data_IF_700442147161
#
_entry.id   IF_700442147161
#
_cell.length_a   1.000
_cell.length_b   1.000
_cell.length_c   1.000
_cell.angle_alpha   90.00
_cell.angle_beta   90.00
_cell.angle_gamma   90.00
#
_symmetry.space_group_name_H-M   'P 1'
#
loop_
_entity.id
_entity.type
_entity.pdbx_description
1 polymer ?
#
# COMPACT_ATOMS: atom_id res chain seq x y z
N UNK A 1 -9.84 5.25 21.23
CA UNK A 1 -8.24 5.08 22.37
C UNK A 1 -7.42 4.11 21.78
N UNK A 2 -7.72 2.42 21.68
CA UNK A 2 -7.10 1.57 21.45
C UNK A 2 -6.49 1.76 19.93
N UNK A 3 -7.34 1.84 18.95
CA UNK A 3 -6.65 1.95 17.85
C UNK A 3 -5.62 3.26 17.42
N UNK A 4 -5.43 4.46 18.13
CA UNK A 4 -4.26 5.15 17.88
C UNK A 4 -3.18 4.86 18.83
N UNK A 5 -3.04 3.92 19.83
CA UNK A 5 -2.47 3.47 21.03
C UNK A 5 -1.08 2.52 19.71
N UNK A 6 -2.00 1.74 19.06
CA UNK A 6 -1.27 0.65 18.18
C UNK A 6 -0.61 1.40 17.30
N UNK A 7 -1.10 2.54 16.25
CA UNK A 7 -0.59 3.02 15.35
C UNK A 7 0.73 3.68 15.78
N UNK A 8 0.93 4.38 17.01
CA UNK A 8 1.95 4.93 17.64
C UNK A 8 3.07 3.51 17.46
N UNK A 9 2.76 2.68 18.21
CA UNK A 9 3.61 1.36 18.52
C UNK A 9 4.08 1.12 17.13
N UNK A 10 3.22 0.75 16.19
CA UNK A 10 3.67 0.55 15.10
C UNK A 10 4.50 1.13 14.10
N UNK A 11 4.68 2.71 13.89
CA UNK A 11 5.10 3.59 13.69
C UNK A 11 6.71 3.77 14.15
N UNK A 12 6.84 3.39 15.64
CA UNK A 12 7.68 3.31 16.67
C UNK A 12 8.71 1.88 15.76
N UNK A 13 8.34 0.69 15.55
CA UNK A 13 9.14 -0.11 15.14
C UNK A 13 9.40 0.08 13.83
N UNK A 14 8.34 0.42 13.09
CA UNK A 14 8.87 1.13 11.82
C UNK A 14 10.45 1.50 11.39
N UNK A 15 10.26 2.78 12.16
CA UNK A 15 11.26 3.50 12.65
C UNK A 15 12.77 2.86 12.76
N UNK A 16 12.56 1.71 14.02
CA UNK A 16 13.48 0.86 14.27
C UNK A 16 14.13 0.09 13.10
N UNK A 17 12.58 -0.63 12.73
CA UNK A 17 13.05 -1.54 11.21
C UNK A 17 13.98 -1.03 10.05
N UNK A 18 13.84 0.66 9.74
CA UNK A 18 14.48 1.63 9.02
C UNK A 18 16.06 1.83 9.26
N UNK A 19 16.42 1.83 10.90
CA UNK A 19 17.73 1.83 11.01
C UNK A 19 18.43 0.46 10.84
N UNK A 20 17.60 -1.17 11.07
CA UNK A 20 17.95 -1.86 10.96
C UNK A 20 18.50 -2.61 9.30
N UNK A 21 17.45 -2.35 8.60
CA UNK A 21 17.16 -2.58 7.33
C UNK A 21 17.52 -1.59 6.02
N UNK A 22 19.02 -1.38 6.08
CA UNK A 22 19.77 -0.01 5.19
C UNK A 22 19.25 -0.65 3.52
N UNK A 23 18.95 -1.95 3.06
CA UNK A 23 19.09 -2.45 1.70
C UNK A 23 17.45 -2.89 1.50
N UNK A 24 16.35 -3.47 2.66
CA UNK A 24 15.37 -3.70 1.95
C UNK A 24 14.45 -2.31 2.44
N UNK A 25 13.43 -1.88 1.00
CA UNK A 25 12.58 -1.33 1.19
C UNK A 25 11.32 -1.48 1.66
N UNK A 26 11.43 -1.28 3.40
CA UNK A 26 10.42 -1.10 4.22
C UNK A 26 9.78 -0.10 4.23
N UNK A 27 7.97 -0.52 4.30
CA UNK A 27 6.60 -0.02 3.74
C UNK A 27 5.88 0.17 4.92
N UNK A 28 5.25 0.79 5.17
CA UNK A 28 3.98 0.77 6.40
C UNK A 28 2.46 0.79 5.84
N UNK A 29 2.13 -0.28 6.36
CA UNK A 29 0.50 0.01 5.84
C UNK A 29 -0.71 1.05 6.69
N UNK A 30 -0.84 2.00 6.05
CA UNK A 30 -1.66 2.87 6.79
C UNK A 30 -3.02 2.39 7.80
N UNK A 31 -3.24 2.96 8.88
CA UNK A 31 -4.49 2.47 9.77
C UNK A 31 -5.44 3.16 8.72
N UNK A 32 -6.85 2.05 8.31
CA UNK A 32 -8.05 3.52 7.99
C UNK A 32 -8.65 4.21 8.96
N UNK A 33 -8.72 5.15 8.56
CA UNK A 33 -9.32 6.33 9.43
C UNK A 33 -10.57 6.04 9.83
N UNK A 34 -11.10 5.14 9.40
CA UNK A 34 -12.32 5.34 9.67
C UNK A 34 -12.81 3.94 10.08
N UNK A 35 -13.72 3.77 11.52
CA UNK A 35 -14.01 2.68 12.15
C UNK A 35 -14.91 2.14 11.78
N UNK A 36 -14.59 0.22 11.38
CA UNK A 36 -16.33 -0.32 10.91
C UNK A 36 -17.06 -0.07 11.16
N UNK A 37 -17.99 0.11 10.12
CA UNK A 37 -19.97 0.24 10.20
C UNK A 37 -19.96 1.84 9.65
N UNK A 38 -18.67 2.59 10.52
CA UNK A 38 -18.85 4.10 9.88
C UNK A 38 -18.90 4.82 8.78
N UNK A 39 -20.12 5.30 8.13
CA UNK A 39 -20.35 5.12 6.90
C UNK A 39 -19.43 7.21 6.72
N UNK A 40 -18.12 7.39 6.79
CA UNK A 40 -17.79 8.04 6.83
C UNK A 40 -16.65 7.58 5.43
N UNK A 41 -16.32 8.85 4.54
CA UNK A 41 -15.37 8.30 3.13
C UNK A 41 -14.01 8.54 4.62
N UNK A 42 -12.58 7.35 4.00
CA UNK A 42 -11.64 7.47 4.29
C UNK A 42 -10.95 8.80 3.72
N UNK A 43 -9.92 9.38 4.25
CA UNK A 43 -9.19 10.19 3.37
C UNK A 43 -8.49 9.72 2.78
N UNK A 44 -8.58 10.67 1.46
CA UNK A 44 -8.33 9.87 0.39
C UNK A 44 -6.62 9.86 0.41
N UNK A 45 -6.15 10.66 1.41
CA UNK A 45 -4.55 10.69 1.51
C UNK A 45 -4.08 8.76 2.13
N UNK A 46 -4.63 8.37 2.56
CA UNK A 46 -4.26 7.30 3.07
C UNK A 46 -4.81 6.33 2.10
N UNK A 47 -5.77 6.43 1.75
CA UNK A 47 -5.94 5.34 0.61
C UNK A 47 -5.07 5.56 -0.53
N UNK A 48 -4.35 6.30 -0.62
CA UNK A 48 -3.71 6.37 -1.75
C UNK A 48 -1.69 5.96 -1.17
N UNK A 49 -1.37 6.33 0.04
CA UNK A 49 -1.11 5.67 0.46
C UNK A 49 -1.01 3.93 0.40
N UNK A 50 -1.98 3.40 0.62
CA UNK A 50 -2.28 1.87 0.56
C UNK A 50 -2.28 1.64 -0.60
N UNK A 51 -2.79 1.99 -1.75
CA UNK A 51 -2.48 2.07 -2.77
C UNK A 51 -1.05 1.88 -3.53
N UNK A 52 -0.04 2.53 -2.81
CA UNK A 52 1.34 2.27 -3.14
C UNK A 52 1.77 1.34 -2.78
N UNK A 53 1.39 1.31 -1.10
CA UNK A 53 2.19 -0.01 -0.63
C UNK A 53 1.28 -1.61 -1.39
N UNK A 54 0.32 -1.56 -1.57
CA UNK A 54 -0.41 -2.61 -2.62
C UNK A 54 0.30 -2.58 -4.11
N UNK A 55 0.87 -1.29 -4.40
CA UNK A 55 1.36 -1.79 -5.69
C UNK A 55 2.61 -2.15 -5.35
N UNK A 56 3.23 -2.07 -4.20
CA UNK A 56 4.89 -2.97 -4.48
C UNK A 56 4.80 -4.96 -4.78
N UNK A 57 4.05 -5.00 -4.51
CA UNK A 57 3.26 -6.57 -4.27
C UNK A 57 3.13 -6.84 -6.33
N UNK A 58 3.02 -5.98 -7.16
CA UNK A 58 2.86 -6.68 -8.12
C UNK A 58 4.14 -6.88 -9.48
N UNK A 59 5.30 -6.65 -8.74
CA UNK A 59 6.17 -6.82 -9.69
C UNK A 59 6.94 -8.10 -9.55
N UNK A 60 6.39 -9.20 -9.17
CA UNK A 60 6.51 -10.26 -8.54
C UNK A 60 7.12 -11.43 -9.42
N UNK A 61 6.82 -10.93 -11.12
CA UNK A 61 7.71 -11.36 -12.32
C UNK A 61 8.96 -11.26 -12.52
N UNK A 62 9.43 -10.25 -11.95
CA UNK A 62 11.29 -9.83 -11.39
C UNK A 62 12.00 -10.75 -10.57
N UNK A 63 12.94 -11.13 -10.67
CA UNK A 63 14.00 -11.78 -9.39
C UNK A 63 13.94 -10.83 -8.18
N UNK A 64 13.37 -10.99 -7.37
CA UNK A 64 12.69 -9.91 -6.44
C UNK A 64 14.01 -9.89 -5.27
N UNK A 65 15.18 -9.30 -6.14
CA UNK A 65 16.86 -9.48 -5.06
C UNK A 65 16.82 -8.33 -3.85
N UNK A 66 15.57 -8.08 -3.91
CA UNK A 66 15.18 -7.63 -2.44
C UNK A 66 13.21 -7.70 -2.27
N UNK A 67 12.95 -8.36 -1.80
CA UNK A 67 11.32 -8.18 -1.53
C UNK A 67 11.02 -7.28 -0.59
N UNK A 68 9.85 -6.08 -0.18
CA UNK A 68 9.53 -5.40 -0.19
C UNK A 68 8.52 -5.63 1.15
N UNK A 69 9.44 -5.19 2.45
CA UNK A 69 9.07 -5.42 3.78
C UNK A 69 7.98 -5.00 4.32
N UNK A 70 6.59 -5.06 4.44
CA UNK A 70 5.23 -4.40 5.01
C UNK A 70 5.54 -4.26 6.34
N UNK A 71 5.21 -3.94 7.40
CA UNK A 71 4.40 -3.29 8.28
C UNK A 71 3.46 -2.58 8.31
N UNK A 72 2.58 -3.59 9.31
CA UNK A 72 0.78 -3.43 8.82
C UNK A 72 0.82 -4.02 10.47
N UNK A 73 -0.31 -3.26 11.30
CA UNK A 73 -1.08 -3.08 12.31
C UNK A 73 -2.41 -4.33 12.14
N UNK A 74 -2.61 -4.92 13.06
CA UNK A 74 -3.73 -6.26 13.12
C UNK A 74 -5.35 -5.13 11.93
N UNK A 75 -5.70 -4.04 12.49
CA UNK A 75 -6.51 -3.25 12.06
C UNK A 75 -6.44 -3.20 10.59
N UNK A 76 -5.78 -2.96 10.09
CA UNK A 76 -5.22 -2.61 8.83
C UNK A 76 -4.88 -3.77 7.92
N UNK A 77 -4.95 -5.09 8.61
CA UNK A 77 -4.36 -6.17 8.09
C UNK A 77 -5.92 -6.96 7.80
N UNK A 78 -6.76 -6.48 8.82
CA UNK A 78 -8.12 -7.24 8.53
C UNK A 78 -9.06 -6.56 7.77
N UNK A 79 -8.87 -5.77 7.13
CA UNK A 79 -9.54 -4.59 5.95
C UNK A 79 -9.39 -5.77 5.06
N UNK A 80 -10.85 -5.93 4.38
CA UNK A 80 -10.69 -6.66 2.82
C UNK A 80 -9.76 -5.49 1.85
N UNK A 81 -9.37 -6.39 1.16
CA UNK A 81 -8.49 -5.25 -0.56
C UNK A 81 -9.32 -5.95 -1.71
N UNK A 82 -9.49 -5.00 -2.45
CA UNK A 82 -9.50 -5.78 -3.82
C UNK A 82 -8.64 -6.91 -3.65
N UNK A 83 -9.50 -8.19 -5.13
CA UNK A 83 -8.79 -9.26 -5.39
C UNK A 83 -7.34 -8.73 -6.22
N UNK A 84 -6.29 -9.55 -5.96
CA UNK A 84 -5.28 -9.03 -7.11
C UNK A 84 -5.14 -9.25 -8.28
N UNK A 85 -6.22 -9.74 -8.94
CA UNK A 85 -6.65 -10.02 -10.05
C UNK A 85 -7.00 -8.55 -10.86
N UNK A 86 -8.29 -8.05 -10.39
CA UNK A 86 -8.74 -6.83 -10.06
C UNK A 86 -7.74 -5.59 -10.16
N UNK A 87 -6.69 -5.57 -9.24
CA UNK A 87 -6.46 -4.36 -8.68
C UNK A 87 -5.27 -4.49 -10.13
N UNK A 88 -4.46 -5.66 -10.53
CA UNK A 88 -3.48 -5.57 -11.77
C UNK A 88 -4.42 -5.59 -13.05
N UNK A 89 -5.43 -5.55 -13.47
CA UNK A 89 -6.26 -5.35 -14.55
C UNK A 89 -6.34 -3.73 -14.45
N UNK A 90 -6.40 -3.32 -13.71
CA UNK A 90 -6.74 -1.60 -13.42
C UNK A 90 -5.53 -0.93 -13.73
N UNK A 91 -4.36 -1.72 -13.17
CA UNK A 91 -2.76 -0.97 -13.46
C UNK A 91 -2.72 -0.59 -14.83
N UNK A 92 -2.02 0.45 -15.42
CA UNK A 92 -1.85 1.07 -16.67
C UNK A 92 -0.25 1.47 -15.93
N UNK A 93 0.95 0.36 -16.95
CA UNK A 93 2.38 0.78 -16.84
C UNK A 93 2.05 1.70 -17.98
N UNK A 94 3.32 3.47 -18.29
CA UNK A 94 3.39 3.83 -18.81
C UNK A 94 4.92 4.21 -18.93
N UNK A 95 5.44 4.42 -20.35
CA UNK A 95 6.78 4.37 -20.54
C UNK A 95 7.30 5.58 -21.62
N UNK A 96 8.40 5.49 -21.49
CA UNK A 96 8.87 6.78 -22.49
C UNK A 96 9.12 6.01 -23.50
N UNK A 97 8.21 6.92 -24.64
CA UNK A 97 8.54 6.73 -26.28
C UNK A 97 7.10 5.98 -26.41
N UNK A 98 6.35 5.45 -25.51
CA UNK A 98 4.86 4.48 -26.11
C UNK A 98 4.32 5.45 -26.95
N UNK A 99 3.46 5.30 -28.23
CA UNK A 99 2.70 5.60 -28.83
C UNK A 99 1.10 5.06 -28.50
N UNK A 100 0.37 5.29 -27.64
CA UNK A 100 -0.96 5.52 -26.77
C UNK A 100 -1.54 6.67 -27.26
N UNK A 101 -2.61 6.45 -27.81
CA UNK A 101 -4.20 7.31 -27.70
C UNK A 101 -4.34 7.79 -26.32
N UNK A 102 -4.53 8.64 -25.61
CA UNK A 102 -4.88 9.56 -24.58
C UNK A 102 -5.95 9.02 -24.39
N UNK A 103 -7.19 8.68 -24.83
CA UNK A 103 -8.59 8.35 -24.44
C UNK A 103 -8.58 6.79 -24.18
N UNK A 104 -7.81 5.98 -24.50
CA UNK A 104 -7.15 4.88 -24.15
C UNK A 104 -6.72 4.43 -22.59
N UNK A 105 -6.00 5.52 -22.19
CA UNK A 105 -5.66 5.36 -20.52
C UNK A 105 -7.20 5.65 -19.31
N UNK A 106 -7.89 6.32 -20.02
CA UNK A 106 -9.25 6.52 -19.58
C UNK A 106 -9.95 5.52 -19.34
N UNK A 107 -10.08 4.56 -20.12
CA UNK A 107 -10.91 3.06 -20.45
C UNK A 107 -10.31 2.17 -19.44
#
# INVERSE_FOLDING_TARGET
>A
MVGVALWFTLKKLYEQLLTWCNSIQVKLLPEPDSLPYQRVASDTSTELERIQVLSAFIDQNKPMVNPPLVVASAPALMQKTTPYSDFVSTCHTIERGMDIEPLKLLS
#
